data_IF_818765563834
#
_entry.id   IF_818765563834
#
_cell.length_a   1.000
_cell.length_b   1.000
_cell.length_c   1.000
_cell.angle_alpha   90.00
_cell.angle_beta   90.00
_cell.angle_gamma   90.00
#
_symmetry.space_group_name_H-M   'P 1'
#
loop_
_entity.id
_entity.type
_entity.pdbx_description
1 polymer ?
#
# COMPACT_ATOMS: atom_id res chain seq x y z
N UNK A 1 14.39 36.03 3.59
CA UNK A 1 16.12 36.68 3.92
C UNK A 1 16.05 37.04 2.01
N UNK A 2 16.93 37.91 2.35
CA UNK A 2 17.24 38.66 1.02
C UNK A 2 18.46 38.74 0.46
N UNK A 3 19.78 38.26 0.78
CA UNK A 3 20.70 38.47 0.05
C UNK A 3 21.24 37.30 -0.52
N UNK A 4 21.96 37.47 -1.49
CA UNK A 4 22.43 36.26 -2.56
C UNK A 4 23.04 35.30 -2.39
N UNK A 5 23.41 35.20 -0.64
CA UNK A 5 24.00 34.08 -0.06
C UNK A 5 23.15 32.92 0.48
N UNK A 6 23.78 31.55 -0.15
CA UNK A 6 23.23 30.43 0.49
C UNK A 6 22.89 30.53 1.64
N UNK A 7 21.38 29.86 1.94
CA UNK A 7 21.02 30.01 3.57
C UNK A 7 21.12 28.48 3.57
N UNK A 8 21.85 27.94 4.57
CA UNK A 8 22.46 27.22 5.91
C UNK A 8 21.94 26.36 7.08
N UNK A 9 21.08 25.42 7.29
CA UNK A 9 20.82 24.98 8.22
C UNK A 9 21.16 23.69 9.17
N UNK A 10 22.36 23.56 8.12
CA UNK A 10 23.17 22.22 8.25
C UNK A 10 23.61 21.63 9.94
N UNK A 11 23.12 20.29 10.03
CA UNK A 11 23.48 19.75 11.15
C UNK A 11 23.09 20.45 12.73
N UNK A 12 21.70 21.28 11.94
CA UNK A 12 21.21 21.62 13.19
C UNK A 12 20.13 20.58 14.23
N UNK A 13 19.97 20.67 15.20
CA UNK A 13 20.11 19.72 16.30
C UNK A 13 18.20 19.94 16.69
N UNK A 14 17.50 19.72 16.31
CA UNK A 14 16.02 19.92 16.81
C UNK A 14 15.53 18.60 18.12
N UNK A 15 15.01 18.49 19.32
CA UNK A 15 14.97 18.11 20.53
C UNK A 15 13.64 18.54 21.14
N UNK A 16 12.78 17.75 21.91
CA UNK A 16 11.95 18.14 22.66
C UNK A 16 10.63 17.95 22.10
N UNK A 17 9.38 18.49 22.40
CA UNK A 17 7.65 18.32 22.10
C UNK A 17 7.59 19.69 21.57
N UNK A 18 8.57 21.01 20.69
CA UNK A 18 8.29 22.10 20.53
C UNK A 18 8.15 21.49 18.73
N UNK A 19 7.56 22.37 18.11
CA UNK A 19 7.23 22.63 16.67
C UNK A 19 8.18 22.87 16.27
N UNK A 20 8.57 22.79 15.17
CA UNK A 20 9.35 23.66 14.14
C UNK A 20 8.94 24.20 13.02
N UNK A 21 8.88 26.11 13.13
CA UNK A 21 8.19 26.44 11.89
C UNK A 21 9.18 27.23 11.51
N UNK A 22 8.83 27.03 9.92
CA UNK A 22 9.09 28.31 9.23
C UNK A 22 8.15 28.60 8.34
N UNK A 23 6.97 28.82 9.02
CA UNK A 23 5.55 29.37 7.88
C UNK A 23 5.86 30.66 7.32
N UNK A 24 5.41 30.97 6.56
CA UNK A 24 5.11 32.08 5.28
C UNK A 24 6.53 32.62 5.31
N UNK A 25 7.32 32.03 5.47
CA UNK A 25 8.58 32.68 5.44
C UNK A 25 9.22 32.68 3.97
N UNK A 26 10.12 33.64 3.25
CA UNK A 26 10.32 33.79 1.69
C UNK A 26 12.12 33.97 2.01
N UNK A 27 12.67 33.10 1.00
CA UNK A 27 13.97 32.89 0.88
C UNK A 27 13.87 33.43 -0.53
N UNK A 28 14.22 34.64 -0.45
CA UNK A 28 13.94 35.60 -2.04
C UNK A 28 15.11 35.60 -2.65
N UNK A 29 16.31 34.67 -2.50
CA UNK A 29 17.55 35.00 -2.80
C UNK A 29 17.76 33.46 -3.83
N UNK A 30 18.83 34.12 -5.00
CA UNK A 30 19.00 32.66 -5.75
C UNK A 30 19.75 31.75 -5.49
N UNK A 31 20.49 31.99 -3.93
CA UNK A 31 21.27 31.61 -3.15
C UNK A 31 20.05 30.21 -2.83
N UNK A 32 20.86 28.41 -2.88
CA UNK A 32 20.64 27.28 -2.61
C UNK A 32 20.48 27.55 -0.81
N UNK A 33 18.72 26.88 -0.62
CA UNK A 33 18.59 26.06 0.86
C UNK A 33 18.81 25.10 1.38
N UNK A 34 20.05 25.06 2.41
CA UNK A 34 20.23 23.66 2.57
C UNK A 34 19.79 23.10 4.13
N UNK A 35 19.31 22.05 4.14
CA UNK A 35 18.88 21.18 5.31
C UNK A 35 19.07 20.17 5.71
N UNK A 36 20.56 20.29 5.21
CA UNK A 36 21.73 18.67 5.09
C UNK A 36 21.76 18.28 6.43
N UNK A 37 21.91 16.70 6.62
CA UNK A 37 22.10 16.70 7.98
C UNK A 37 21.60 16.95 9.20
N UNK A 38 20.70 17.76 9.41
CA UNK A 38 19.79 17.97 10.53
C UNK A 38 19.37 16.46 11.38
N UNK A 39 19.43 16.76 12.59
CA UNK A 39 18.85 16.00 13.49
C UNK A 39 17.38 15.70 14.45
N UNK A 40 16.46 15.51 14.67
CA UNK A 40 15.67 15.18 15.31
C UNK A 40 15.85 14.26 16.69
N UNK A 41 16.55 14.68 16.97
CA UNK A 41 17.19 14.30 18.47
C UNK A 41 18.19 14.85 19.22
N UNK A 42 18.15 15.03 20.21
CA UNK A 42 19.76 15.08 21.41
C UNK A 42 19.78 13.84 22.20
N UNK A 43 20.53 13.64 22.84
CA UNK A 43 21.44 12.94 23.43
C UNK A 43 20.60 11.34 24.37
N UNK A 44 19.53 12.24 24.83
CA UNK A 44 18.48 11.86 26.00
C UNK A 44 17.30 12.09 25.47
N UNK A 45 16.66 12.76 24.49
CA UNK A 45 15.57 13.18 23.99
C UNK A 45 15.16 13.32 22.36
N UNK A 46 14.24 11.99 22.29
CA UNK A 46 13.82 12.07 20.49
C UNK A 46 12.91 13.84 20.44
N UNK A 47 12.69 13.99 19.13
CA UNK A 47 12.10 15.12 18.60
C UNK A 47 10.35 14.63 18.87
N UNK A 48 9.91 15.45 19.02
CA UNK A 48 8.15 14.59 18.91
C UNK A 48 7.13 15.92 18.62
N UNK A 49 7.19 16.99 17.81
CA UNK A 49 6.57 17.66 17.44
C UNK A 49 6.78 17.79 15.82
N UNK A 50 6.11 18.86 15.33
CA UNK A 50 5.82 19.03 14.17
C UNK A 50 6.97 20.55 13.18
N UNK A 51 7.15 19.29 11.87
CA UNK A 51 7.74 20.62 11.30
C UNK A 51 7.15 20.92 10.23
N UNK A 52 7.08 22.45 10.10
CA UNK A 52 6.16 22.82 8.95
C UNK A 52 7.00 24.03 8.61
N UNK A 53 6.54 24.11 6.84
CA UNK A 53 7.35 24.93 5.62
C UNK A 53 6.02 25.44 5.17
N UNK A 54 4.82 25.64 6.18
CA UNK A 54 3.63 26.04 5.62
C UNK A 54 4.02 27.39 4.73
N UNK A 55 3.21 27.83 3.54
CA UNK A 55 3.32 29.07 2.62
C UNK A 55 4.49 29.39 2.53
N UNK A 56 5.51 28.81 2.98
CA UNK A 56 7.04 29.16 2.38
C UNK A 56 7.18 29.59 0.73
N UNK A 57 8.30 30.30 0.32
CA UNK A 57 8.75 30.34 -0.80
C UNK A 57 10.18 30.06 -1.26
N UNK A 58 10.81 29.40 -1.58
CA UNK A 58 12.13 28.86 -2.33
C UNK A 58 12.07 29.06 -3.43
N UNK A 59 13.27 30.42 -4.06
CA UNK A 59 13.95 30.75 -5.39
C UNK A 59 14.78 29.39 -5.67
N UNK A 60 15.75 29.14 -4.79
CA UNK A 60 16.64 28.99 -5.43
C UNK A 60 16.45 26.92 -4.88
N UNK A 61 17.57 26.24 -5.18
CA UNK A 61 17.55 25.06 -4.80
C UNK A 61 17.12 24.47 -3.07
N UNK A 62 16.56 23.58 -3.04
CA UNK A 62 16.50 23.39 -1.81
C UNK A 62 16.42 21.79 -1.51
N UNK A 63 17.05 21.44 -0.36
CA UNK A 63 17.99 20.12 -0.15
C UNK A 63 17.87 19.52 1.26
N UNK A 64 17.14 18.64 1.71
CA UNK A 64 17.24 18.02 2.95
C UNK A 64 18.00 16.29 3.05
N UNK A 65 19.33 16.08 2.22
CA UNK A 65 19.80 14.90 2.58
C UNK A 65 20.30 15.05 3.61
N UNK A 66 20.60 13.50 3.76
CA UNK A 66 21.05 12.75 5.10
C UNK A 66 20.61 13.21 6.35
N UNK A 67 19.23 13.37 6.11
CA UNK A 67 18.20 13.59 7.67
C UNK A 67 18.02 12.08 8.75
N UNK A 68 18.22 12.42 9.97
CA UNK A 68 18.63 11.79 11.19
C UNK A 68 17.55 11.68 12.14
N UNK A 69 16.99 10.35 12.19
CA UNK A 69 16.05 10.04 13.68
C UNK A 69 14.14 10.93 12.91
N UNK A 70 14.30 10.60 11.86
CA UNK A 70 13.00 11.36 11.24
C UNK A 70 11.78 10.56 11.63
N UNK A 71 12.16 9.07 11.88
CA UNK A 71 11.30 8.61 12.50
C UNK A 71 10.14 8.96 14.14
N UNK A 72 10.82 10.11 14.50
CA UNK A 72 10.37 10.68 15.56
C UNK A 72 9.37 11.45 15.33
N UNK A 73 9.32 12.36 14.01
CA UNK A 73 8.35 13.24 13.99
C UNK A 73 7.29 13.12 14.02
N UNK A 74 6.15 13.74 14.48
CA UNK A 74 4.68 13.70 14.32
C UNK A 74 4.25 13.82 12.83
N UNK A 75 4.68 15.64 12.48
CA UNK A 75 3.88 15.65 11.21
C UNK A 75 5.02 16.42 10.15
N UNK A 76 5.01 16.57 9.22
CA UNK A 76 5.70 17.13 8.51
C UNK A 76 5.19 17.94 6.93
N UNK A 77 5.10 19.32 7.23
CA UNK A 77 3.99 19.62 5.99
C UNK A 77 4.90 20.92 5.36
N UNK A 78 4.67 20.91 4.13
CA UNK A 78 5.26 21.96 3.04
C UNK A 78 3.30 22.57 2.29
N UNK A 79 2.89 22.11 3.23
CA UNK A 79 1.62 22.84 2.42
C UNK A 79 1.47 23.96 2.00
N UNK A 80 1.00 24.18 0.78
CA UNK A 80 0.99 25.71 0.08
C UNK A 80 2.28 26.01 -0.37
N UNK A 81 3.69 25.43 0.11
CA UNK A 81 4.92 25.83 -0.32
C UNK A 81 5.20 26.14 -1.90
N UNK A 82 5.69 26.55 -2.48
CA UNK A 82 6.55 27.15 -3.95
C UNK A 82 7.87 26.73 -3.81
N UNK A 83 8.32 25.82 -4.54
CA UNK A 83 9.68 25.86 -4.83
C UNK A 83 9.72 26.43 -6.69
N UNK A 84 10.45 27.10 -7.02
CA UNK A 84 10.77 27.71 -8.33
C UNK A 84 11.62 26.93 -8.72
N UNK A 85 13.08 25.87 -8.04
CA UNK A 85 13.78 25.03 -8.70
C UNK A 85 13.48 24.02 -7.96
N UNK A 86 14.80 22.63 -7.71
CA UNK A 86 14.55 21.53 -7.50
C UNK A 86 14.17 21.22 -5.93
N UNK A 87 13.29 20.28 -5.25
CA UNK A 87 13.77 20.23 -4.16
C UNK A 87 14.07 18.36 -3.99
N UNK A 88 14.93 18.07 -3.44
CA UNK A 88 15.74 16.80 -3.09
C UNK A 88 15.38 16.31 -1.49
N UNK A 89 14.89 15.42 -1.53
CA UNK A 89 14.27 14.83 -0.06
C UNK A 89 14.49 13.36 -0.18
N UNK A 90 16.33 12.82 -0.28
CA UNK A 90 16.49 11.21 -0.16
C UNK A 90 16.69 10.14 1.07
N UNK A 91 16.14 9.37 0.92
CA UNK A 91 16.89 8.33 1.52
C UNK A 91 16.01 8.67 3.30
N UNK A 92 14.52 9.31 3.33
CA UNK A 92 14.65 9.33 4.54
C UNK A 92 12.97 8.86 5.14
N UNK A 93 13.19 8.41 6.22
CA UNK A 93 11.66 7.30 6.61
C UNK A 93 11.19 8.28 7.50
N UNK A 94 9.96 8.48 7.34
CA UNK A 94 8.74 9.29 8.52
C UNK A 94 7.90 8.49 8.89
N UNK A 95 7.57 8.63 10.32
CA UNK A 95 6.69 7.79 11.03
C UNK A 95 5.21 9.03 10.42
N UNK A 96 5.28 9.57 9.81
CA UNK A 96 4.08 10.57 9.65
C UNK A 96 4.39 10.93 7.80
N UNK A 97 2.84 11.11 7.30
CA UNK A 97 2.72 11.29 6.45
C UNK A 97 3.65 12.30 5.53
N UNK A 98 4.35 12.87 4.83
CA UNK A 98 4.52 13.77 4.41
C UNK A 98 3.76 14.95 3.77
N UNK A 99 3.28 16.21 3.75
CA UNK A 99 2.58 16.59 3.49
C UNK A 99 3.07 18.10 2.35
N UNK A 100 2.96 17.59 0.78
CA UNK A 100 2.93 18.29 -0.23
C UNK A 100 1.66 18.54 -1.01
N UNK A 101 0.73 18.59 -0.19
CA UNK A 101 -0.70 19.49 -1.06
C UNK A 101 -0.57 20.46 -1.14
N UNK A 102 -1.28 21.08 -2.06
CA UNK A 102 -1.36 22.45 -2.63
C UNK A 102 0.55 23.03 -3.55
N UNK A 103 1.35 22.13 -3.13
CA UNK A 103 2.41 23.18 -3.52
C UNK A 103 2.68 23.09 -5.00
N UNK A 104 3.16 24.22 -5.31
CA UNK A 104 3.93 24.48 -6.33
C UNK A 104 5.39 24.36 -6.71
N UNK A 105 5.46 23.32 -8.12
CA UNK A 105 6.55 22.98 -8.42
C UNK A 105 7.24 23.54 -9.71
N UNK A 106 8.57 24.00 -9.88
CA UNK A 106 8.60 24.85 -10.63
C UNK A 106 9.41 23.93 -11.90
N UNK A 107 10.41 22.64 -11.05
CA UNK A 107 11.15 21.59 -11.54
C UNK A 107 10.95 20.42 -10.78
N UNK A 108 12.04 19.59 -11.16
CA UNK A 108 12.25 17.89 -10.60
C UNK A 108 12.19 17.95 -9.29
N UNK A 109 11.49 16.75 -8.51
CA UNK A 109 11.41 16.90 -7.15
C UNK A 109 11.91 15.41 -6.61
N UNK A 110 12.89 15.30 -5.85
CA UNK A 110 13.73 13.97 -6.73
C UNK A 110 13.28 13.60 -4.66
N UNK A 111 12.54 12.45 -4.17
CA UNK A 111 11.62 11.52 -3.49
C UNK A 111 12.18 10.02 -3.30
N UNK A 112 13.74 9.95 -3.97
CA UNK A 112 14.61 8.65 -3.78
C UNK A 112 14.53 8.31 -2.54
N UNK A 113 14.07 6.84 -2.17
CA UNK A 113 13.97 6.26 -1.20
C UNK A 113 13.14 7.06 -0.35
N UNK A 114 12.10 7.77 -0.34
CA UNK A 114 11.39 8.35 0.77
C UNK A 114 10.58 6.91 1.44
N UNK A 115 10.36 6.54 2.51
CA UNK A 115 9.21 5.94 2.90
C UNK A 115 8.75 7.20 4.25
N UNK A 116 7.22 6.63 4.11
CA UNK A 116 6.20 7.02 4.73
C UNK A 116 5.27 6.38 5.23
N UNK A 117 5.37 6.25 6.70
CA UNK A 117 4.49 5.22 7.25
C UNK A 117 3.28 5.77 7.87
N UNK A 118 2.09 5.43 7.21
CA UNK A 118 0.48 5.97 7.66
C UNK A 118 -0.01 5.48 9.16
N UNK A 119 -0.09 6.45 10.08
CA UNK A 119 -0.30 6.21 11.46
C UNK A 119 -1.81 6.05 11.73
N UNK A 120 -1.68 4.59 12.43
CA UNK A 120 -3.13 3.97 12.44
C UNK A 120 -3.73 3.90 14.03
N UNK A 121 -4.74 4.27 13.83
CA UNK A 121 -5.73 4.05 15.52
C UNK A 121 -6.38 2.95 15.22
N UNK A 122 -6.32 2.12 16.44
CA UNK A 122 -7.66 1.09 16.29
C UNK A 122 -8.68 1.72 16.48
N UNK A 123 -10.02 1.44 15.87
CA UNK A 123 -11.33 1.30 16.06
C UNK A 123 -11.81 0.51 16.35
N UNK A 124 -12.44 0.14 17.84
CA UNK A 124 -12.95 -0.43 18.77
C UNK A 124 -14.51 0.06 18.57
N UNK A 125 -14.89 0.78 18.20
CA UNK A 125 -16.22 1.02 18.30
C UNK A 125 -17.26 1.01 17.62
N UNK A 126 -16.61 1.40 16.16
CA UNK A 126 -17.77 1.27 14.97
C UNK A 126 -18.10 -0.36 14.40
N UNK A 127 -17.30 -1.10 14.63
CA UNK A 127 -17.24 -2.83 13.74
C UNK A 127 -16.95 -3.46 15.54
N UNK A 128 -18.38 -4.15 15.93
CA UNK A 128 -18.55 -5.04 17.11
C UNK A 128 -18.04 -6.39 16.87
N UNK A 129 -17.32 -6.69 15.86
CA UNK A 129 -16.89 -8.17 15.54
C UNK A 129 -15.62 -8.23 14.99
N UNK A 130 -14.91 -7.19 14.29
CA UNK A 130 -13.59 -7.03 13.24
C UNK A 130 -12.69 -5.65 14.18
N UNK A 131 -11.42 -6.23 13.85
CA UNK A 131 -10.24 -5.50 13.96
C UNK A 131 -10.02 -4.12 12.91
N UNK A 132 -10.81 -3.38 13.16
CA UNK A 132 -10.73 -2.17 11.78
C UNK A 132 -9.32 -1.54 12.21
N UNK A 133 -8.49 -1.07 11.39
CA UNK A 133 -7.37 -0.07 11.84
C UNK A 133 -8.02 0.73 10.56
N UNK A 134 -7.84 2.30 11.15
CA UNK A 134 -8.46 3.42 10.39
C UNK A 134 -7.17 4.27 10.60
N UNK A 135 -7.24 4.93 9.63
CA UNK A 135 -5.73 6.43 9.86
C UNK A 135 -6.25 7.17 10.88
N UNK A 136 -5.58 7.76 11.37
CA UNK A 136 -5.57 8.77 12.66
C UNK A 136 -6.07 10.00 11.26
N UNK A 137 -5.45 10.46 10.35
CA UNK A 137 -5.75 12.15 9.81
C UNK A 137 -6.84 11.60 8.82
N UNK A 138 -7.63 12.18 8.42
CA UNK A 138 -8.62 11.92 7.20
C UNK A 138 -7.89 12.61 5.60
N UNK A 139 -6.95 13.66 6.26
CA UNK A 139 -6.07 14.32 5.01
C UNK A 139 -5.18 13.81 4.70
N UNK A 140 -4.87 12.36 5.37
CA UNK A 140 -3.41 11.74 4.91
C UNK A 140 -3.75 10.67 3.58
N UNK A 141 -5.45 10.69 3.39
CA UNK A 141 -5.31 10.47 1.79
C UNK A 141 -5.18 11.34 0.56
N UNK A 142 -4.92 12.49 1.04
CA UNK A 142 -4.95 13.38 0.42
C UNK A 142 -3.83 13.54 -0.17
N UNK A 143 -2.54 13.54 1.37
CA UNK A 143 -1.29 13.67 1.00
C UNK A 143 -0.41 12.70 0.35
N UNK A 144 -1.23 11.34 0.42
CA UNK A 144 -0.69 10.48 -0.69
C UNK A 144 -0.97 10.41 -2.11
N UNK A 145 -2.14 11.00 -2.23
CA UNK A 145 -3.13 10.98 -3.48
C UNK A 145 -1.53 12.30 -4.21
N UNK A 146 -1.07 13.56 -3.21
CA UNK A 146 0.00 13.95 -4.14
C UNK A 146 1.36 13.22 -4.13
N UNK A 147 2.03 12.82 -3.43
CA UNK A 147 2.95 11.50 -3.14
C UNK A 147 3.17 10.65 -4.48
N UNK A 148 1.82 10.32 -5.06
CA UNK A 148 1.62 9.16 -6.10
C UNK A 148 1.71 10.06 -7.03
N UNK A 149 0.79 11.41 -7.42
CA UNK A 149 0.77 12.20 -8.64
C UNK A 149 2.86 12.82 -9.03
N UNK A 150 3.33 12.79 -8.11
CA UNK A 150 4.92 13.18 -7.78
C UNK A 150 5.97 11.90 -8.27
N UNK A 151 5.26 10.47 -7.59
CA UNK A 151 6.20 9.83 -8.19
C UNK A 151 5.58 9.28 -10.04
N UNK A 152 4.85 9.51 -10.16
CA UNK A 152 4.01 9.19 -11.50
C UNK A 152 4.91 10.20 -12.41
N UNK A 153 5.27 11.27 -12.10
CA UNK A 153 5.41 12.61 -12.73
C UNK A 153 7.47 12.21 -13.02
N UNK A 154 8.38 11.62 -11.84
CA UNK A 154 8.99 10.89 -11.93
C UNK A 154 9.09 10.01 -12.34
N UNK A 155 8.28 9.43 -12.98
CA UNK A 155 8.30 7.93 -13.70
C UNK A 155 9.02 6.70 -12.99
N UNK A 156 8.69 7.04 -11.19
CA UNK A 156 9.03 6.18 -10.04
C UNK A 156 7.75 5.37 -10.09
N UNK A 157 7.55 3.94 -11.06
CA UNK A 157 5.85 3.18 -10.80
C UNK A 157 5.78 2.47 -9.52
N UNK A 158 7.03 1.96 -9.13
CA UNK A 158 6.97 1.58 -8.20
C UNK A 158 6.31 2.21 -6.13
N UNK A 159 7.01 3.38 -6.69
CA UNK A 159 6.71 4.23 -5.33
C UNK A 159 5.18 4.50 -5.64
N UNK A 160 4.86 4.73 -7.08
CA UNK A 160 3.17 5.52 -7.50
C UNK A 160 1.91 4.16 -6.75
N UNK A 161 2.63 2.58 -7.34
CA UNK A 161 2.24 1.91 -6.33
C UNK A 161 1.90 1.59 -5.34
N UNK A 162 3.10 1.63 -4.50
CA UNK A 162 2.82 2.03 -2.78
C UNK A 162 2.32 2.71 -2.60
N UNK A 163 2.06 4.34 -2.93
CA UNK A 163 1.72 5.00 -2.24
C UNK A 163 -0.06 5.32 -2.78
N UNK A 164 -0.46 3.91 -3.47
CA UNK A 164 -1.66 4.37 -3.89
C UNK A 164 -1.76 3.19 -2.85
N UNK A 165 -1.33 2.06 -2.87
CA UNK A 165 -2.05 1.02 -1.91
C UNK A 165 -2.71 1.97 -0.16
N UNK A 166 -1.25 2.78 0.19
CA UNK A 166 -1.57 3.78 1.31
C UNK A 166 -2.69 4.57 0.61
N UNK A 167 -2.83 5.41 -0.19
CA UNK A 167 -3.76 5.85 -0.05
C UNK A 167 -5.31 5.52 0.18
N UNK A 168 -5.30 4.22 -0.73
CA UNK A 168 -6.55 3.17 -0.47
C UNK A 168 -6.74 2.81 1.18
N UNK A 169 -5.73 2.77 1.80
CA UNK A 169 -6.17 2.30 3.36
C UNK A 169 -6.30 3.51 4.11
N UNK A 170 -5.63 4.68 3.98
CA UNK A 170 -6.16 5.63 4.57
C UNK A 170 -7.58 5.96 4.06
N UNK A 171 -7.77 5.95 2.65
CA UNK A 171 -9.47 6.22 2.68
C UNK A 171 -10.59 5.38 3.46
N UNK A 172 -9.75 4.16 3.99
CA UNK A 172 -10.92 3.22 4.53
C UNK A 172 -11.55 3.53 5.57
N UNK A 173 -13.03 3.34 6.05
CA UNK A 173 -13.87 3.63 6.94
C UNK A 173 -13.84 5.33 7.61
N UNK A 174 -13.29 6.11 6.71
CA UNK A 174 -13.25 7.73 6.37
C UNK A 174 -14.37 8.01 5.31
N UNK A 175 -13.77 8.49 4.04
CA UNK A 175 -14.16 8.57 2.66
C UNK A 175 -14.76 7.34 2.33
N UNK A 176 -15.04 6.04 2.53
CA UNK A 176 -15.37 5.28 1.68
C UNK A 176 -16.82 4.72 2.65
N UNK A 177 -17.53 4.39 1.70
CA UNK A 177 -18.64 3.03 2.22
C UNK A 177 -18.30 2.17 3.19
N UNK A 178 -19.38 1.33 4.02
CA UNK A 178 -19.00 0.38 4.38
C UNK A 178 -18.30 -0.84 3.70
N UNK A 179 -19.31 -1.09 2.27
CA UNK A 179 -19.38 -1.98 1.89
C UNK A 179 -17.80 -2.05 0.46
N UNK A 180 -17.73 -0.67 0.20
CA UNK A 180 -16.55 -0.25 -0.43
C UNK A 180 -15.18 -0.77 0.55
N UNK A 181 -15.22 -0.45 1.36
CA UNK A 181 -14.04 -0.16 2.11
C UNK A 181 -13.79 -1.44 2.86
N UNK A 182 -15.08 -2.63 3.05
CA UNK A 182 -15.39 -4.28 3.51
C UNK A 182 -14.12 -4.80 1.94
N UNK A 183 -14.67 -4.24 0.58
CA UNK A 183 -13.90 -4.83 -0.81
C UNK A 183 -12.07 -4.70 -0.63
N UNK A 184 -11.97 -3.28 -0.08
CA UNK A 184 -10.68 -2.62 0.08
C UNK A 184 -10.13 -3.82 1.13
N UNK A 185 -10.25 -3.92 1.92
CA UNK A 185 -9.69 -4.70 3.12
C UNK A 185 -9.86 -6.44 2.52
N UNK A 186 -10.21 -6.64 2.31
CA UNK A 186 -10.38 -7.94 1.71
C UNK A 186 -9.08 -7.65 0.07
N UNK A 187 -9.38 -7.10 -0.54
CA UNK A 187 -8.48 -7.11 -1.72
C UNK A 187 -6.70 -6.47 -1.39
N UNK A 188 -6.53 -5.71 -0.12
CA UNK A 188 -5.42 -5.66 0.68
C UNK A 188 -5.28 -6.78 1.09
N UNK A 189 -5.66 -7.53 1.92
CA UNK A 189 -4.98 -9.10 2.14
C UNK A 189 -5.13 -9.93 1.44
N UNK A 190 -5.84 -10.08 0.33
CA UNK A 190 -5.56 -10.87 -0.95
C UNK A 190 -4.73 -10.53 -1.57
N UNK A 191 -3.73 -9.72 -1.80
CA UNK A 191 -3.20 -9.05 -3.12
C UNK A 191 -2.02 -7.66 -2.89
N UNK A 192 -2.28 -7.19 -1.22
CA UNK A 192 -1.56 -5.70 -1.03
C UNK A 192 -1.75 -4.71 -2.16
N UNK A 193 -2.97 -5.01 -2.83
CA UNK A 193 -3.43 -4.05 -3.82
C UNK A 193 -2.38 -4.13 -5.28
N UNK A 194 -2.37 -5.71 -5.17
CA UNK A 194 -1.44 -6.30 -6.45
C UNK A 194 -0.04 -6.17 -6.33
N UNK A 195 0.07 -5.76 -5.29
CA UNK A 195 2.05 -5.45 -5.22
C UNK A 195 2.43 -7.17 -4.49
N UNK A 196 1.48 -8.28 -3.91
CA UNK A 196 2.11 -9.18 -3.36
C UNK A 196 1.64 -10.56 -4.74
N UNK A 197 2.96 -11.23 -5.40
CA UNK A 197 2.23 -12.40 -6.06
C UNK A 197 2.19 -13.72 -5.06
N UNK A 198 2.60 -13.26 -3.88
CA UNK A 198 2.77 -14.78 -3.08
C UNK A 198 1.39 -15.07 -2.62
N UNK A 199 0.82 -13.74 -1.67
CA UNK A 199 -0.40 -13.93 -1.36
C UNK A 199 -1.93 -15.03 -2.37
N UNK A 200 -2.03 -14.21 -3.47
CA UNK A 200 -2.56 -14.61 -4.34
C UNK A 200 -3.09 -16.41 -4.49
N UNK A 201 -1.17 -16.67 -4.47
CA UNK A 201 -0.63 -18.02 -4.78
C UNK A 201 -1.17 -19.08 -3.12
N UNK A 202 -0.25 -18.31 -2.32
CA UNK A 202 -1.07 -19.30 -1.12
C UNK A 202 -2.52 -19.78 -1.02
N UNK A 203 -3.20 -18.50 -1.13
CA UNK A 203 -4.39 -18.52 -1.47
C UNK A 203 -4.95 -19.24 -2.37
N UNK A 204 -4.53 -19.93 -3.14
CA UNK A 204 -4.94 -20.73 -4.59
C UNK A 204 -4.66 -22.03 -3.53
N UNK A 205 -3.31 -22.35 -3.19
CA UNK A 205 -2.78 -23.48 -2.04
C UNK A 205 -3.92 -23.58 -1.16
N UNK A 206 -4.25 -22.64 -0.56
CA UNK A 206 -5.25 -23.09 0.72
C UNK A 206 -6.65 -23.64 -0.01
N UNK A 207 -7.35 -23.27 -1.07
CA UNK A 207 -8.44 -23.43 -1.82
C UNK A 207 -7.95 -25.42 -2.37
N UNK A 208 -7.02 -25.33 -2.84
CA UNK A 208 -6.74 -26.37 -3.55
C UNK A 208 -6.81 -27.86 -2.47
N UNK A 209 -6.45 -27.20 -1.37
CA UNK A 209 -5.96 -28.48 -0.30
C UNK A 209 -7.34 -28.27 0.57
N UNK A 210 -8.16 -27.32 0.86
CA UNK A 210 -9.50 -27.50 1.59
C UNK A 210 -10.45 -28.01 0.26
N UNK A 211 -10.28 -27.96 -1.33
CA UNK A 211 -11.19 -28.63 -2.19
C UNK A 211 -10.49 -30.44 -1.74
N UNK A 212 -9.26 -30.48 -1.47
CA UNK A 212 -9.12 -32.08 -1.36
C UNK A 212 -9.32 -33.00 -0.09
N UNK A 213 -9.51 -32.10 0.84
CA UNK A 213 -9.90 -32.14 1.68
C UNK A 213 -11.82 -32.61 1.90
N UNK A 214 -12.39 -31.63 1.87
CA UNK A 214 -13.59 -31.87 1.01
C UNK A 214 -14.22 -32.91 0.68
N UNK A 215 -13.73 -32.95 -0.75
CA UNK A 215 -13.95 -33.90 -1.67
C UNK A 215 -13.66 -35.31 -0.96
N UNK A 216 -12.69 -35.53 -0.29
CA UNK A 216 -12.01 -36.92 0.07
C UNK A 216 -13.10 -36.99 1.68
N UNK A 217 -13.57 -36.68 1.76
CA UNK A 217 -14.50 -36.83 3.23
C UNK A 217 -15.53 -37.26 2.68
N UNK A 218 -16.57 -36.55 1.38
CA UNK A 218 -17.30 -36.77 1.63
C UNK A 218 -18.02 -37.48 -0.15
N UNK A 219 -16.49 -38.45 -0.64
CA UNK A 219 -16.32 -39.17 -1.48
C UNK A 219 -16.85 -40.24 -1.10
N UNK A 220 -17.13 -41.23 -1.70
CA UNK A 220 -18.41 -42.56 -2.08
C UNK A 220 -16.80 -43.60 -2.01
N UNK A 221 -15.84 -43.19 -3.25
CA UNK A 221 -14.61 -43.98 -3.42
C UNK A 221 -13.60 -43.13 -3.29
N UNK A 222 -12.65 -43.14 -1.91
CA UNK A 222 -11.69 -42.67 -1.85
C UNK A 222 -10.76 -43.19 -2.95
N UNK A 223 -9.71 -42.11 -3.30
CA UNK A 223 -8.96 -42.17 -4.04
C UNK A 223 -8.10 -40.43 -3.77
N UNK A 224 -6.82 -40.42 -3.04
CA UNK A 224 -6.20 -39.16 -3.17
C UNK A 224 -5.87 -38.55 -4.74
N UNK A 225 -5.20 -39.34 -5.11
CA UNK A 225 -4.82 -38.81 -6.79
C UNK A 225 -6.32 -38.18 -7.23
N UNK A 226 -7.15 -38.98 -7.58
CA UNK A 226 -8.53 -38.09 -7.90
C UNK A 226 -9.02 -37.62 -7.74
N UNK A 227 -9.03 -37.40 -6.26
CA UNK A 227 -9.51 -36.38 -5.50
C UNK A 227 -7.91 -35.32 -5.58
N UNK A 228 -7.34 -35.43 -5.56
CA UNK A 228 -6.59 -34.30 -6.15
C UNK A 228 -6.29 -33.48 -7.81
N UNK A 229 -6.39 -34.79 -8.71
CA UNK A 229 -6.58 -34.22 -9.93
C UNK A 229 -8.33 -33.74 -10.38
N UNK A 230 -8.77 -34.12 -9.75
CA UNK A 230 -10.09 -33.30 -9.54
C UNK A 230 -10.15 -31.60 -8.86
N UNK A 231 -9.52 -31.66 -7.79
CA UNK A 231 -8.98 -30.38 -6.88
C UNK A 231 -8.41 -29.49 -8.13
N UNK A 232 -7.49 -29.52 -8.69
CA UNK A 232 -6.49 -29.25 -9.68
C UNK A 232 -7.30 -28.77 -11.01
N UNK A 233 -7.73 -29.87 -10.95
CA UNK A 233 -8.61 -29.06 -12.24
C UNK A 233 -9.37 -27.63 -12.08
N UNK A 234 -10.18 -27.92 -10.81
CA UNK A 234 -10.84 -26.51 -10.80
C UNK A 234 -9.74 -25.29 -10.23
N UNK A 235 -8.56 -25.55 -10.14
CA UNK A 235 -8.05 -24.07 -9.81
C UNK A 235 -8.05 -23.37 -11.24
N UNK A 236 -7.81 -23.86 -12.28
CA UNK A 236 -7.90 -23.36 -13.51
C UNK A 236 -9.16 -23.94 -14.70
N UNK A 237 -10.37 -23.30 -14.43
CA UNK A 237 -12.00 -24.70 -14.52
C UNK A 237 -11.72 -23.69 -16.16
N UNK A 238 -10.92 -22.90 -16.74
CA UNK A 238 -11.10 -22.12 -18.61
C UNK A 238 -10.40 -23.24 -19.46
N UNK A 239 -9.08 -24.42 -18.92
CA UNK A 239 -8.59 -24.88 -19.90
C UNK A 239 -9.12 -25.98 -19.77
N UNK A 240 -9.54 -26.66 -21.58
CA UNK A 240 -10.22 -27.41 -21.95
C UNK A 240 -10.14 -28.80 -21.53
N UNK A 241 -9.13 -28.98 -21.55
CA UNK A 241 -8.44 -30.57 -20.48
C UNK A 241 -8.77 -30.16 -19.45
N UNK A 242 -8.60 -29.54 -18.66
CA UNK A 242 -9.24 -29.41 -17.06
C UNK A 242 -10.63 -29.92 -16.62
N UNK A 243 -10.75 -29.12 -17.66
CA UNK A 243 -12.87 -29.64 -17.84
C UNK A 243 -13.31 -30.96 -17.73
N UNK A 244 -12.59 -31.48 -18.92
CA UNK A 244 -12.72 -32.81 -19.31
C UNK A 244 -12.05 -34.00 -17.99
N UNK A 245 -10.84 -33.77 -17.24
CA UNK A 245 -9.81 -34.35 -16.18
C UNK A 245 -11.38 -34.40 -15.02
N UNK A 246 -11.93 -33.10 -14.81
CA UNK A 246 -12.61 -32.58 -13.85
C UNK A 246 -13.95 -33.10 -13.79
N UNK A 247 -14.57 -33.87 -15.22
CA UNK A 247 -15.75 -34.54 -15.19
C UNK A 247 -15.69 -36.01 -14.67
N UNK A 248 -14.63 -36.12 -15.62
CA UNK A 248 -13.96 -38.02 -15.41
C UNK A 248 -13.54 -38.45 -14.11
N UNK A 249 -12.73 -37.46 -13.46
CA UNK A 249 -12.74 -37.64 -12.06
C UNK A 249 -13.47 -37.63 -11.16
N UNK A 250 -14.87 -36.65 -11.39
CA UNK A 250 -16.03 -36.65 -10.95
C UNK A 250 -16.59 -37.87 -10.59
N UNK A 251 -16.84 -38.50 -11.43
CA UNK A 251 -17.31 -39.30 -11.80
C UNK A 251 -16.89 -40.88 -10.94
N UNK A 252 -15.81 -41.13 -11.41
CA UNK A 252 -14.81 -42.09 -10.35
C UNK A 252 -14.84 -41.83 -8.85
N UNK A 253 -15.44 -40.49 -8.15
CA UNK A 253 -14.70 -39.96 -7.09
C UNK A 253 -16.99 -40.24 -6.20
N UNK A 254 -17.57 -40.33 -6.77
CA UNK A 254 -19.07 -39.84 -6.83
C UNK A 254 -19.86 -41.04 -8.22
N UNK A 255 -19.91 -42.10 -8.09
CA UNK A 255 -19.89 -43.19 -8.75
C UNK A 255 -21.91 -42.75 -8.84
N UNK A 256 -22.78 -43.20 -10.25
CA UNK A 256 -23.98 -43.19 -10.08
C UNK A 256 -24.92 -43.95 -9.57
N UNK A 257 -24.16 -45.54 -9.44
CA UNK A 257 -24.39 -46.72 -8.55
C UNK A 257 -24.33 -46.61 -7.42
N UNK A 258 -24.19 -45.52 -6.68
CA UNK A 258 -24.20 -45.48 -5.12
C UNK A 258 -24.64 -44.07 -4.91
N UNK A 259 -25.48 -43.62 -5.63
CA UNK A 259 -26.40 -42.05 -4.99
C UNK A 259 -26.15 -40.74 -5.94
N UNK A 260 -25.17 -41.09 -6.73
CA UNK A 260 -24.66 -39.84 -7.74
C UNK A 260 -23.99 -38.12 -7.08
N UNK A 261 -23.86 -37.38 -7.75
CA UNK A 261 -22.91 -36.41 -7.09
C UNK A 261 -24.33 -35.17 -6.71
N UNK A 262 -24.34 -34.68 -4.63
CA UNK A 262 -25.11 -34.28 -4.60
C UNK A 262 -24.79 -32.72 -5.06
N UNK A 263 -25.67 -32.41 -5.36
CA UNK A 263 -26.17 -30.80 -5.56
C UNK A 263 -25.45 -29.40 -4.77
N UNK A 264 -25.77 -29.65 -3.86
CA UNK A 264 -24.61 -28.90 -3.25
C UNK A 264 -23.27 -28.54 -3.37
N UNK A 265 -22.78 -29.85 -3.78
CA UNK A 265 -21.29 -30.19 -4.68
C UNK A 265 -20.89 -29.28 -5.73
N UNK A 266 -22.03 -29.11 -6.31
CA UNK A 266 -22.18 -28.49 -7.51
C UNK A 266 -21.61 -26.84 -6.78
N UNK A 267 -22.83 -26.54 -5.95
CA UNK A 267 -22.41 -24.86 -5.61
C UNK A 267 -21.39 -24.74 -4.79
N UNK A 268 -20.85 -25.80 -4.34
CA UNK A 268 -19.24 -25.47 -3.27
C UNK A 268 -18.20 -25.45 -4.73
N UNK A 269 -18.17 -26.23 -5.36
CA UNK A 269 -17.00 -25.97 -6.32
C UNK A 269 -17.29 -24.57 -7.16
N UNK A 270 -18.41 -24.54 -7.99
CA UNK A 270 -18.89 -23.38 -8.40
C UNK A 270 -18.18 -21.53 -7.75
N UNK A 271 -18.52 -22.07 -6.11
CA UNK A 271 -18.16 -20.98 -5.65
C UNK A 271 -16.29 -21.04 -5.60
N UNK A 272 -15.45 -22.11 -5.04
CA UNK A 272 -14.25 -22.53 -5.07
C UNK A 272 -14.13 -21.98 -6.33
N UNK A 273 -14.40 -22.22 -7.99
CA UNK A 273 -14.18 -21.95 -8.95
C UNK A 273 -13.88 -20.05 -8.85
N UNK A 274 -15.10 -19.62 -9.05
CA UNK A 274 -15.09 -18.51 -8.69
C UNK A 274 -14.05 -17.38 -8.29
N UNK A 275 -13.71 -18.16 -6.42
CA UNK A 275 -12.52 -17.56 -5.73
C UNK A 275 -11.24 -17.94 -6.63
N UNK A 276 -10.92 -19.02 -7.79
CA UNK A 276 -9.68 -19.20 -7.99
C UNK A 276 -9.48 -18.15 -9.35
N UNK A 277 -10.35 -18.13 -9.99
CA UNK A 277 -10.34 -17.02 -11.02
C UNK A 277 -10.37 -15.68 -10.47
N UNK A 278 -10.96 -15.19 -9.24
CA UNK A 278 -10.35 -14.12 -8.97
C UNK A 278 -8.85 -13.70 -8.21
N UNK A 279 -8.25 -14.91 -8.06
CA UNK A 279 -7.19 -14.95 -7.36
C UNK A 279 -6.03 -15.19 -8.47
N UNK A 280 -6.68 -15.76 -9.73
CA UNK A 280 -5.16 -15.95 -10.92
C UNK A 280 -5.65 -14.67 -11.63
N UNK A 281 -6.59 -13.82 -11.65
CA UNK A 281 -6.80 -12.46 -11.54
C UNK A 281 -6.10 -11.71 -11.20
N UNK A 282 -5.64 -11.91 -9.81
CA UNK A 282 -4.72 -10.95 -8.83
C UNK A 282 -3.29 -11.04 -9.27
N UNK A 283 -3.23 -12.65 -9.55
CA UNK A 283 -2.08 -13.10 -9.79
C UNK A 283 -1.21 -12.37 -10.78
N UNK A 284 -2.40 -12.40 -11.98
CA UNK A 284 -1.76 -11.41 -13.04
C UNK A 284 -1.74 -9.90 -13.27
N UNK A 285 -2.21 -9.42 -12.26
CA UNK A 285 -2.06 -7.90 -12.01
C UNK A 285 -1.00 -7.79 -11.39
N UNK A 286 -0.92 -8.33 -10.51
CA UNK A 286 0.57 -8.53 -9.51
C UNK A 286 1.97 -8.70 -10.56
N UNK A 287 2.24 -9.51 -11.73
CA UNK A 287 2.60 -10.14 -12.47
C UNK A 287 2.86 -8.69 -13.06
N UNK A 288 1.68 -7.77 -13.83
CA UNK A 288 1.53 -6.77 -14.83
C UNK A 288 2.17 -5.88 -13.96
N UNK A 289 2.10 -5.75 -12.88
CA UNK A 289 2.47 -4.78 -11.84
C UNK A 289 4.40 -4.29 -11.70
N UNK A 290 4.31 -6.13 -11.60
CA UNK A 290 6.00 -6.03 -10.85
C UNK A 290 6.96 -5.65 -12.42
N UNK A 291 6.15 -6.48 -13.89
CA UNK A 291 6.89 -6.79 -14.96
C UNK A 291 6.73 -5.47 -15.96
N UNK A 292 5.59 -4.52 -15.73
CA UNK A 292 5.97 -2.76 -16.36
C UNK A 292 5.23 -3.56 -17.79
N UNK A 293 3.98 -4.36 -17.59
CA UNK A 293 3.22 -4.99 -18.91
C UNK A 293 2.04 -4.12 -19.22
#
# INVERSE_FOLDING_TARGET
FSGDGNVSFNEAQFSGNGDVSFNNVRFNSDGDVSFDSLVFANENKSFNGGVSFERTQFTGIVSFANLQETETIKSFSFKHASFEKSLTLPNSTFSCVLDLTDTKLGHSVTLHNLDCKLNRERQFEKLGFYKAYSATDEDDAARFRRLKEIAVANKDHDRALAFHGEELRAKRWHDLTFFQSMVNAIYSGISNYGQSLINPFLGMIFLLIASIIMHSHFAECYNFWTAFNYSSSNIVPFLSSAKSAASDNLKILYPESTGGVPEWLYIVTLITQLFNYILIFLFGLALRNKFKM
#
